data_IF_318605952330
#
_entry.id   IF_318605952330
#
_cell.length_a   1.000
_cell.length_b   1.000
_cell.length_c   1.000
_cell.angle_alpha   90.00
_cell.angle_beta   90.00
_cell.angle_gamma   90.00
#
_symmetry.space_group_name_H-M   'P 1'
#
loop_
_entity.id
_entity.type
_entity.pdbx_description
1 polymer ?
#
# COMPACT_ATOMS: atom_id res chain seq x y z
N UNK A 1 -10.81 75.49 -15.40
CA UNK A 1 -9.83 74.98 -15.57
C UNK A 1 -9.20 74.29 -14.51
N UNK A 2 -8.83 72.77 -14.16
CA UNK A 2 -8.62 72.24 -15.39
C UNK A 2 -8.35 70.46 -14.97
N UNK A 3 -8.30 69.42 -15.30
CA UNK A 3 -7.96 68.21 -15.73
C UNK A 3 -8.22 67.02 -14.39
N UNK A 4 -8.94 65.74 -14.67
CA UNK A 4 -9.03 64.83 -15.25
C UNK A 4 -7.82 64.03 -14.92
N UNK A 5 -8.29 62.98 -14.39
CA UNK A 5 -7.58 61.48 -14.33
C UNK A 5 -6.78 60.95 -13.56
N UNK A 6 -8.03 59.54 -13.49
CA UNK A 6 -6.72 57.97 -12.71
C UNK A 6 -6.97 57.39 -11.45
N UNK A 7 -8.30 57.00 -11.76
CA UNK A 7 -8.15 55.60 -11.08
C UNK A 7 -6.32 54.76 -10.61
N UNK A 8 -6.24 54.93 -9.58
CA UNK A 8 -5.39 53.48 -9.18
C UNK A 8 -5.93 52.52 -8.19
N UNK A 9 -6.66 51.63 -8.77
CA UNK A 9 -7.03 50.24 -8.36
C UNK A 9 -5.46 50.11 -8.00
N UNK A 10 -5.21 49.70 -6.68
CA UNK A 10 -4.65 49.14 -5.76
C UNK A 10 -4.88 47.67 -5.26
N UNK A 11 -5.29 46.78 -6.07
CA UNK A 11 -6.04 45.15 -6.04
C UNK A 11 -5.04 44.75 -4.69
N UNK A 12 -5.90 44.47 -3.68
CA UNK A 12 -5.58 43.42 -2.62
C UNK A 12 -5.72 41.60 -3.25
N UNK A 13 -3.91 41.61 -3.66
CA UNK A 13 -4.12 40.53 -4.17
C UNK A 13 -3.44 39.50 -2.65
N UNK A 14 -4.63 39.01 -1.59
CA UNK A 14 -4.67 38.20 -0.65
C UNK A 14 -3.46 36.89 -0.98
N UNK A 15 -2.55 36.80 0.04
CA UNK A 15 -1.24 35.47 -0.02
C UNK A 15 -2.26 34.24 0.00
N UNK A 16 -2.60 33.57 -0.91
CA UNK A 16 -2.95 32.67 -0.68
C UNK A 16 -1.69 31.62 -0.17
N UNK A 17 -2.05 31.59 0.53
CA UNK A 17 -1.04 30.46 1.30
C UNK A 17 -0.70 28.95 1.13
N UNK A 18 0.11 28.49 0.35
CA UNK A 18 0.62 27.24 0.56
C UNK A 18 -0.59 26.38 0.98
N UNK A 19 -1.15 25.26 0.60
CA UNK A 19 -2.14 24.24 0.84
C UNK A 19 -0.75 23.75 -0.41
N UNK A 20 0.20 23.61 0.28
CA UNK A 20 0.86 22.05 0.35
C UNK A 20 0.85 20.82 1.30
N UNK A 21 -0.85 21.00 0.63
CA UNK A 21 -1.08 19.35 1.35
C UNK A 21 -0.15 18.47 0.47
N UNK A 22 0.61 17.79 0.91
CA UNK A 22 1.09 16.82 0.07
C UNK A 22 -0.13 15.76 -0.20
N UNK A 23 -0.74 15.51 -0.95
CA UNK A 23 -1.60 14.32 -2.24
C UNK A 23 -0.87 13.27 -1.95
N UNK A 24 -0.45 12.46 -1.65
CA UNK A 24 0.09 10.90 -2.15
C UNK A 24 -0.68 11.43 -3.20
N UNK A 25 0.20 11.09 -4.27
CA UNK A 25 0.60 11.15 -5.60
C UNK A 25 -0.99 9.68 -5.60
N UNK A 26 -1.96 9.98 -6.80
CA UNK A 26 -2.31 8.71 -7.12
C UNK A 26 -2.52 8.10 -7.85
N UNK A 27 -0.92 7.80 -7.50
CA UNK A 27 -0.25 6.63 -8.67
C UNK A 27 0.50 5.53 -7.79
N UNK A 28 0.80 5.46 -6.55
CA UNK A 28 0.94 4.48 -5.89
C UNK A 28 0.24 3.15 -5.74
N UNK A 29 0.52 1.90 -6.13
CA UNK A 29 -0.37 0.91 -6.51
C UNK A 29 -1.11 0.71 -4.85
N UNK A 30 -1.86 0.06 -4.82
CA UNK A 30 -3.13 -0.46 -3.88
C UNK A 30 -2.25 -1.58 -3.51
N UNK A 31 -1.58 -1.57 -2.26
CA UNK A 31 -1.25 -3.50 -2.18
C UNK A 31 -2.44 -4.59 -1.68
N UNK A 32 -3.60 -3.74 -1.64
CA UNK A 32 -4.62 -5.04 -1.82
C UNK A 32 -4.87 -5.64 -2.81
N UNK A 33 -4.35 -5.13 -4.25
CA UNK A 33 -4.91 -5.48 -5.14
C UNK A 33 -4.36 -6.70 -5.86
N UNK A 34 -2.99 -6.76 -4.75
CA UNK A 34 -2.36 -7.99 -4.90
C UNK A 34 -2.66 -9.33 -4.40
N UNK A 35 -3.72 -9.29 -3.52
CA UNK A 35 -4.29 -10.18 -2.78
C UNK A 35 -4.91 -11.24 -3.64
N UNK A 36 -4.32 -12.63 -3.44
CA UNK A 36 -4.53 -13.74 -4.27
C UNK A 36 -3.54 -14.10 -5.69
N UNK A 37 -2.57 -12.81 -5.63
CA UNK A 37 -1.62 -12.86 -6.73
C UNK A 37 -0.47 -13.65 -5.83
N UNK A 38 1.02 -13.61 -7.38
CA UNK A 38 2.17 -14.22 -6.63
C UNK A 38 2.79 -13.05 -6.02
N UNK A 39 3.45 -13.26 -5.01
CA UNK A 39 4.89 -12.26 -4.64
C UNK A 39 5.13 -11.96 -5.62
N UNK A 40 5.89 -12.77 -6.75
CA UNK A 40 6.93 -11.95 -8.02
C UNK A 40 5.70 -11.11 -8.68
N UNK A 41 4.44 -10.55 -8.35
CA UNK A 41 3.89 -9.91 -9.03
C UNK A 41 3.52 -8.63 -8.11
N UNK A 42 3.68 -8.63 -7.36
CA UNK A 42 3.67 -7.99 -5.65
C UNK A 42 4.99 -7.14 -6.03
N UNK A 43 5.84 -7.57 -6.25
CA UNK A 43 7.85 -6.95 -6.04
C UNK A 43 7.58 -6.34 -6.96
N UNK A 44 7.37 -6.93 -8.50
CA UNK A 44 7.25 -6.06 -9.62
C UNK A 44 6.88 -4.86 -9.50
N UNK A 45 6.00 -4.61 -9.26
CA UNK A 45 4.75 -4.03 -8.87
C UNK A 45 4.71 -2.74 -7.53
N UNK A 46 4.83 -2.82 -6.01
CA UNK A 46 5.04 -2.15 -4.96
C UNK A 46 6.36 -2.25 -4.73
N UNK A 47 7.19 -2.00 -6.10
CA UNK A 47 9.15 -1.69 -5.56
C UNK A 47 9.73 -3.12 -4.53
N UNK A 48 9.32 -2.42 -3.20
CA UNK A 48 10.06 -3.17 -2.08
C UNK A 48 9.05 -2.96 -0.82
N UNK A 49 8.08 -3.68 -0.76
CA UNK A 49 7.29 -3.96 0.23
C UNK A 49 8.03 -4.70 1.51
N UNK A 50 7.54 -4.73 2.45
CA UNK A 50 7.93 -5.83 3.67
C UNK A 50 6.83 -7.18 3.89
N UNK A 51 7.72 -7.96 3.78
CA UNK A 51 7.18 -9.20 3.41
C UNK A 51 6.52 -9.92 4.60
N UNK A 52 6.09 -10.47 5.06
CA UNK A 52 5.47 -11.23 6.43
C UNK A 52 5.06 -12.70 6.09
N UNK A 53 5.40 -13.52 6.52
CA UNK A 53 5.20 -14.99 6.02
C UNK A 53 4.18 -15.50 7.62
N UNK A 54 3.13 -15.23 7.16
CA UNK A 54 1.77 -16.09 8.19
C UNK A 54 1.58 -17.20 7.61
N UNK A 55 2.27 -18.34 7.21
CA UNK A 55 1.88 -19.40 7.37
C UNK A 55 1.33 -20.43 8.49
N UNK A 56 2.11 -20.03 9.84
CA UNK A 56 1.60 -20.59 11.08
C UNK A 56 0.42 -20.18 11.14
N UNK A 57 -0.19 -18.91 11.29
CA UNK A 57 -0.75 -18.27 11.74
C UNK A 57 -2.13 -18.82 10.93
N UNK A 58 -2.22 -19.07 9.16
CA UNK A 58 -3.02 -19.51 8.12
C UNK A 58 -3.27 -20.67 7.93
N UNK A 59 -2.30 -21.53 7.44
CA UNK A 59 -2.15 -22.94 7.53
C UNK A 59 -1.15 -23.58 8.48
N UNK A 60 -0.91 -23.41 9.51
CA UNK A 60 -0.41 -24.44 11.00
C UNK A 60 1.04 -24.45 9.91
N UNK A 61 1.84 -24.28 8.74
CA UNK A 61 3.25 -24.46 8.76
C UNK A 61 4.27 -23.45 9.42
N UNK A 62 5.25 -23.94 9.37
CA UNK A 62 6.40 -22.90 10.04
C UNK A 62 6.79 -22.22 9.00
N UNK A 63 6.95 -20.53 9.34
CA UNK A 63 7.59 -19.50 8.02
C UNK A 63 8.59 -19.93 8.01
N UNK A 64 9.12 -19.89 6.44
CA UNK A 64 10.16 -20.06 5.50
C UNK A 64 10.56 -19.51 4.82
N UNK A 65 10.11 -17.87 4.51
CA UNK A 65 9.76 -17.04 3.69
C UNK A 65 11.14 -16.38 4.39
N UNK A 66 12.09 -15.93 3.62
CA UNK A 66 13.64 -15.15 3.82
C UNK A 66 14.32 -13.93 2.83
N UNK A 67 13.31 -13.81 2.10
CA UNK A 67 13.92 -12.87 1.25
C UNK A 67 14.73 -13.79 -0.13
N UNK A 68 15.16 -14.39 0.31
CA UNK A 68 16.20 -14.83 -0.52
C UNK A 68 15.17 -16.28 -1.49
N UNK A 69 14.23 -16.50 -1.11
CA UNK A 69 13.26 -17.64 -1.60
C UNK A 69 12.36 -17.36 -2.48
N UNK A 70 12.19 -18.20 -3.80
CA UNK A 70 11.76 -18.07 -4.96
C UNK A 70 9.77 -17.02 -5.09
N UNK A 71 9.95 -15.74 -4.69
CA UNK A 71 8.61 -15.43 -5.35
C UNK A 71 7.59 -15.76 -5.79
N UNK A 72 7.73 -16.49 -6.38
CA UNK A 72 6.46 -17.31 -7.60
C UNK A 72 6.13 -18.80 -6.60
N UNK A 73 6.60 -19.07 -5.68
CA UNK A 73 6.18 -20.29 -4.76
C UNK A 73 5.56 -19.44 -3.89
N UNK A 74 5.24 -18.49 -3.91
CA UNK A 74 4.53 -17.40 -2.23
C UNK A 74 3.42 -16.23 -2.72
N UNK A 75 2.18 -17.04 -2.64
CA UNK A 75 1.06 -16.03 -2.74
C UNK A 75 0.84 -15.00 -1.26
N UNK A 76 0.05 -14.29 -2.06
CA UNK A 76 -0.44 -12.66 -1.22
C UNK A 76 -1.55 -13.09 -0.47
N UNK A 77 -1.41 -13.04 0.43
CA UNK A 77 -2.89 -13.41 1.45
C UNK A 77 -3.46 -11.86 2.24
N UNK A 78 -2.54 -10.86 2.29
CA UNK A 78 -2.79 -9.40 3.19
C UNK A 78 -1.70 -8.38 2.22
N UNK A 79 -2.39 -7.34 1.69
CA UNK A 79 -1.67 -6.23 1.15
C UNK A 79 -2.44 -4.94 2.09
N UNK A 80 -1.38 -4.30 2.71
CA UNK A 80 -1.48 -3.31 3.71
C UNK A 80 -0.84 -2.10 2.93
N UNK A 81 -0.87 -0.80 3.07
CA UNK A 81 -0.37 0.19 3.08
C UNK A 81 0.56 0.50 4.57
N UNK A 82 2.14 0.82 4.80
CA UNK A 82 2.71 0.92 5.84
C UNK A 82 3.07 2.12 6.45
N UNK A 83 2.90 2.55 7.23
CA UNK A 83 3.41 4.03 7.63
C UNK A 83 4.73 4.00 8.15
N UNK A 84 5.29 3.17 6.90
CA UNK A 84 7.18 3.00 7.93
C UNK A 84 7.86 3.78 6.41
N UNK A 85 8.95 4.88 6.79
CA UNK A 85 9.57 5.16 5.50
C UNK A 85 10.99 4.82 5.23
N UNK A 86 10.93 2.98 5.49
CA UNK A 86 11.76 2.23 4.53
C UNK A 86 10.94 1.33 3.52
N UNK A 87 9.14 1.19 3.98
CA UNK A 87 8.63 0.27 2.58
C UNK A 87 7.67 1.43 3.15
N UNK A 88 6.98 1.39 1.92
CA UNK A 88 5.43 2.23 2.09
C UNK A 88 4.24 1.42 2.04
N UNK A 89 4.30 -0.34 1.79
CA UNK A 89 3.67 -1.40 1.84
C UNK A 89 4.13 -2.02 2.62
N UNK A 90 3.40 -3.30 3.88
CA UNK A 90 3.51 -4.24 3.84
C UNK A 90 2.83 -5.49 3.12
N UNK A 91 2.92 -6.71 2.87
CA UNK A 91 2.12 -7.76 2.08
C UNK A 91 2.59 -9.00 3.11
N UNK A 92 1.55 -9.85 3.12
CA UNK A 92 1.74 -10.91 3.96
C UNK A 92 1.63 -12.13 3.05
N UNK A 93 1.82 -13.15 3.11
CA UNK A 93 2.37 -14.28 2.14
C UNK A 93 2.02 -15.68 2.84
N UNK A 94 1.68 -16.75 2.09
CA UNK A 94 1.60 -18.37 2.48
C UNK A 94 2.21 -18.58 1.47
N UNK A 95 2.93 -20.35 1.20
CA UNK A 95 3.26 -20.90 0.17
C UNK A 95 1.97 -21.49 -0.83
N UNK A 96 2.53 -21.25 -1.77
CA UNK A 96 1.42 -21.72 -3.09
C UNK A 96 0.73 -22.87 -3.04
N UNK A 97 1.66 -23.78 -2.67
CA UNK A 97 1.10 -24.99 -2.12
C UNK A 97 -0.23 -25.03 -1.22
N UNK A 98 0.09 -24.51 -0.43
CA UNK A 98 -1.12 -24.31 0.53
C UNK A 98 -2.47 -24.05 0.40
N UNK A 99 -2.59 -22.90 -0.63
CA UNK A 99 -3.47 -21.96 -1.33
C UNK A 99 -5.15 -22.78 -2.12
N UNK A 100 -5.49 -22.77 -1.28
CA UNK A 100 -6.87 -23.27 -1.43
C UNK A 100 -7.89 -22.14 -1.55
N UNK A 101 -9.65 -22.33 -2.40
CA UNK A 101 -10.63 -21.65 -2.77
C UNK A 101 -10.97 -20.89 -1.86
N UNK A 102 -10.89 -21.81 -0.62
CA UNK A 102 -11.38 -21.26 0.76
C UNK A 102 -10.60 -20.26 1.34
N UNK A 103 -8.88 -20.52 1.41
CA UNK A 103 -8.28 -19.34 1.57
C UNK A 103 -8.00 -18.05 0.52
N UNK A 104 -8.02 -18.07 -0.59
CA UNK A 104 -8.47 -17.08 -1.43
C UNK A 104 -9.61 -16.44 -1.20
N UNK A 105 -10.62 -16.73 -0.93
CA UNK A 105 -12.17 -16.20 -0.02
C UNK A 105 -11.40 -15.94 0.57
N UNK A 106 -11.35 -16.37 1.96
CA UNK A 106 -11.34 -15.48 2.83
C UNK A 106 -9.93 -14.09 3.08
N UNK A 107 -9.24 -14.34 2.06
CA UNK A 107 -7.62 -13.67 1.90
C UNK A 107 -9.33 -12.00 1.37
N UNK A 108 -9.45 -12.46 0.37
CA UNK A 108 -10.11 -11.51 -0.39
C UNK A 108 -11.38 -10.47 0.47
N UNK A 109 -11.60 -11.26 1.44
CA UNK A 109 -12.46 -10.48 2.47
C UNK A 109 -11.70 -9.98 3.77
N UNK A 110 -10.12 -9.87 3.56
CA UNK A 110 -9.62 -9.21 4.81
C UNK A 110 -9.41 -9.72 6.33
N UNK A 111 -9.76 -11.30 6.22
CA UNK A 111 -9.82 -12.11 7.41
C UNK A 111 -8.32 -12.75 7.78
N UNK A 112 -7.68 -12.38 7.32
CA UNK A 112 -5.62 -12.21 7.36
C UNK A 112 -5.34 -10.68 7.97
N UNK A 113 -6.10 -9.98 7.77
CA UNK A 113 -5.38 -8.58 7.81
C UNK A 113 -5.23 -8.04 9.40
N UNK A 114 -5.90 -8.82 10.28
CA UNK A 114 -5.33 -8.98 11.71
C UNK A 114 -3.80 -9.55 12.16
N UNK A 115 -3.12 -10.59 11.24
CA UNK A 115 -2.11 -10.66 11.17
C UNK A 115 -0.81 -9.65 10.75
N UNK A 116 -1.30 -8.69 10.39
CA UNK A 116 -0.32 -7.71 9.58
C UNK A 116 -0.60 -6.24 10.51
N UNK A 117 0.26 -5.77 11.03
CA UNK A 117 -0.02 -4.59 12.20
C UNK A 117 -0.25 -3.75 11.06
N UNK A 118 0.74 -3.21 10.16
CA UNK A 118 -0.16 -1.80 9.29
C UNK A 118 -1.57 -1.89 9.13
N UNK A 119 -2.09 -2.90 8.60
CA UNK A 119 -4.06 -3.47 8.71
C UNK A 119 -4.61 -3.11 9.66
N UNK A 120 -4.17 -2.79 11.00
CA UNK A 120 -4.89 -1.95 11.95
C UNK A 120 -5.05 -0.50 11.58
N UNK A 121 -5.93 0.03 11.31
CA UNK A 121 -6.18 1.83 11.13
C UNK A 121 -8.19 1.90 11.38
#
# INVERSE_FOLDING_TARGET
>A
MRERRFLKAAALTALMAMLAGCARSETDPDPGRFVGQSLATALENLGSPNVIDVSESVVGIQPAYNGGADPAEWIVVVGCYAPNPQHASDVAVIPKASVTAAIRAAAKRGEFDRYVPSCDR
#
